data_IF_807362701891
#
_entry.id   IF_807362701891
#
_cell.length_a   1.000
_cell.length_b   1.000
_cell.length_c   1.000
_cell.angle_alpha   90.00
_cell.angle_beta   90.00
_cell.angle_gamma   90.00
#
_symmetry.space_group_name_H-M   'P 1'
#
loop_
_entity.id
_entity.type
_entity.pdbx_description
1 polymer ?
#
# COMPACT_ATOMS: atom_id res chain seq x y z
N UNK A 1 23.13 -43.41 5.20
CA UNK A 1 21.74 -43.31 4.76
C UNK A 1 21.49 -42.37 5.70
N UNK A 2 22.37 -40.72 6.11
CA UNK A 2 22.36 -39.60 6.91
C UNK A 2 21.10 -39.04 6.32
N UNK A 3 19.71 -38.47 7.72
CA UNK A 3 18.93 -38.11 7.23
C UNK A 3 18.80 -36.79 6.69
N UNK A 4 18.95 -36.43 5.46
CA UNK A 4 18.88 -34.75 5.10
C UNK A 4 18.04 -33.88 5.20
N UNK A 5 16.98 -34.58 5.29
CA UNK A 5 15.70 -33.43 6.19
C UNK A 5 15.92 -33.17 7.32
N UNK A 6 16.45 -33.54 8.34
CA UNK A 6 16.47 -32.99 9.75
C UNK A 6 17.68 -31.64 9.75
N UNK A 7 18.43 -31.27 8.59
CA UNK A 7 19.58 -30.52 8.79
C UNK A 7 18.90 -28.66 8.13
N UNK A 8 17.63 -29.48 7.25
CA UNK A 8 17.40 -28.08 6.73
C UNK A 8 16.39 -27.50 7.27
N UNK A 9 15.72 -27.91 8.36
CA UNK A 9 14.67 -27.66 9.58
C UNK A 9 15.47 -26.56 10.50
N UNK A 10 16.89 -27.06 10.62
CA UNK A 10 17.62 -26.40 11.50
C UNK A 10 18.70 -25.21 11.20
N UNK A 11 19.17 -25.13 9.48
CA UNK A 11 19.29 -23.62 8.83
C UNK A 11 18.55 -22.50 8.94
N UNK A 12 16.82 -22.96 9.26
CA UNK A 12 15.88 -22.01 9.11
C UNK A 12 15.71 -21.81 10.53
N UNK A 13 16.32 -21.80 11.81
CA UNK A 13 16.36 -22.11 13.20
C UNK A 13 17.15 -21.25 13.73
N UNK A 14 18.56 -20.57 12.74
CA UNK A 14 19.33 -19.61 13.39
C UNK A 14 19.18 -18.27 13.29
N UNK A 15 18.18 -17.65 12.32
CA UNK A 15 18.03 -16.70 12.36
C UNK A 15 16.57 -15.66 12.26
N UNK A 16 16.26 -16.37 13.47
CA UNK A 16 15.22 -16.56 14.47
C UNK A 16 14.86 -16.66 15.54
N UNK A 17 14.39 -15.84 16.76
CA UNK A 17 14.14 -16.31 18.00
C UNK A 17 13.59 -17.42 18.45
N UNK A 18 14.12 -18.54 19.17
CA UNK A 18 13.09 -19.53 19.65
C UNK A 18 12.64 -19.22 20.34
N UNK A 19 12.61 -18.18 20.70
CA UNK A 19 10.96 -18.04 21.72
C UNK A 19 9.85 -17.33 21.27
N UNK A 20 10.28 -17.61 20.08
CA UNK A 20 8.63 -17.21 18.73
C UNK A 20 8.19 -17.83 18.11
N UNK A 21 6.70 -17.82 18.68
CA UNK A 21 5.85 -19.13 17.90
C UNK A 21 3.98 -18.20 17.88
N UNK A 22 3.80 -18.85 17.32
CA UNK A 22 2.18 -19.19 16.95
C UNK A 22 1.29 -18.85 18.51
N UNK A 23 0.51 -17.99 18.60
CA UNK A 23 -0.58 -18.32 19.32
C UNK A 23 -0.90 -19.51 19.90
N UNK A 24 -1.57 -20.40 18.68
CA UNK A 24 -2.32 -21.26 18.58
C UNK A 24 -1.45 -22.90 18.45
N UNK A 25 -0.03 -22.57 18.01
CA UNK A 25 0.71 -23.74 17.78
C UNK A 25 2.43 -23.01 17.82
N UNK A 26 2.88 -22.93 19.17
CA UNK A 26 3.85 -22.34 20.15
C UNK A 26 5.66 -23.11 19.15
N UNK A 27 5.15 -24.06 18.15
CA UNK A 27 6.76 -24.81 17.60
C UNK A 27 6.93 -23.93 16.28
N UNK A 28 5.48 -23.42 15.65
CA UNK A 28 5.65 -22.89 14.64
C UNK A 28 5.58 -20.90 14.98
N UNK A 29 6.41 -20.54 14.03
CA UNK A 29 5.86 -19.28 14.14
C UNK A 29 5.27 -18.21 12.37
N UNK A 30 5.40 -17.40 12.49
CA UNK A 30 5.52 -16.81 11.37
C UNK A 30 6.77 -16.24 10.95
N UNK A 31 6.91 -16.30 10.03
CA UNK A 31 8.34 -15.77 8.97
C UNK A 31 8.36 -14.51 8.79
N UNK A 32 7.21 -13.73 9.04
CA UNK A 32 6.70 -12.17 9.15
C UNK A 32 6.18 -12.35 9.93
N UNK A 33 6.36 -10.21 10.53
CA UNK A 33 5.95 -9.77 11.54
C UNK A 33 4.35 -9.66 11.51
N UNK A 34 3.67 -10.60 12.42
CA UNK A 34 2.33 -10.99 12.84
C UNK A 34 1.84 -11.03 14.08
N UNK A 35 0.56 -10.56 14.22
CA UNK A 35 -0.55 -10.22 15.43
C UNK A 35 -0.52 -11.47 15.74
N UNK A 36 -0.59 -12.64 15.38
CA UNK A 36 -0.54 -13.91 15.76
C UNK A 36 0.73 -14.50 16.27
N UNK A 37 2.26 -13.54 15.90
CA UNK A 37 3.21 -14.61 16.76
C UNK A 37 3.01 -13.90 18.20
N UNK A 38 3.23 -14.58 18.98
CA UNK A 38 3.83 -14.96 20.38
C UNK A 38 4.99 -15.49 21.18
N UNK A 39 5.58 -14.38 21.46
CA UNK A 39 6.79 -14.24 22.60
C UNK A 39 6.49 -15.37 23.64
N UNK A 40 6.96 -16.55 23.76
CA UNK A 40 6.86 -17.70 25.57
C UNK A 40 7.66 -17.68 26.08
N UNK A 41 8.97 -16.27 25.78
CA UNK A 41 9.93 -16.02 26.69
C UNK A 41 9.10 -14.99 28.01
N UNK A 42 8.08 -14.53 28.19
CA UNK A 42 7.60 -13.65 28.85
C UNK A 42 6.66 -14.29 29.28
N UNK A 43 6.12 -13.61 30.64
CA UNK A 43 4.54 -14.20 31.20
C UNK A 43 4.27 -13.43 31.78
N UNK A 44 2.42 -12.80 31.31
CA UNK A 44 1.98 -13.65 30.54
C UNK A 44 2.30 -13.77 28.92
N UNK A 45 2.21 -15.15 28.19
CA UNK A 45 2.64 -14.66 26.87
C UNK A 45 1.68 -13.89 26.04
N UNK A 46 2.29 -12.75 25.48
CA UNK A 46 2.19 -11.91 24.93
C UNK A 46 2.42 -11.47 23.22
N UNK A 47 2.09 -10.88 22.83
CA UNK A 47 3.07 -10.63 21.03
C UNK A 47 3.57 -9.14 21.10
N UNK A 48 4.58 -9.47 20.69
CA UNK A 48 5.31 -8.35 20.34
C UNK A 48 4.77 -7.43 19.21
N UNK A 49 5.02 -6.22 19.14
CA UNK A 49 4.42 -5.41 18.30
C UNK A 49 5.15 -5.21 16.83
N UNK A 50 4.89 -4.95 16.08
CA UNK A 50 5.11 -5.23 14.82
C UNK A 50 6.60 -4.84 14.28
N UNK A 51 6.96 -3.76 14.52
CA UNK A 51 8.49 -3.04 14.27
C UNK A 51 9.37 -4.26 15.75
N UNK A 52 9.11 -4.30 16.31
CA UNK A 52 9.82 -5.47 17.30
C UNK A 52 10.38 -6.44 16.71
N UNK A 53 9.18 -7.34 16.53
CA UNK A 53 9.29 -8.37 15.75
C UNK A 53 10.10 -8.49 14.60
N UNK A 54 10.15 -7.12 13.87
CA UNK A 54 11.02 -7.21 12.26
C UNK A 54 12.77 -6.72 13.15
N UNK A 55 12.91 -6.14 13.43
CA UNK A 55 13.99 -5.80 14.55
C UNK A 55 14.57 -6.99 15.05
N UNK A 56 13.76 -7.73 15.88
CA UNK A 56 14.58 -8.77 16.84
C UNK A 56 14.05 -10.34 16.72
N UNK A 57 12.79 -10.25 16.76
CA UNK A 57 12.16 -11.65 16.72
C UNK A 57 12.26 -12.64 15.51
N UNK A 58 12.01 -11.62 14.32
CA UNK A 58 12.53 -12.75 12.67
C UNK A 58 13.93 -12.42 12.75
N UNK A 59 15.09 -12.09 13.04
CA UNK A 59 16.02 -11.98 12.68
C UNK A 59 16.76 -12.67 13.68
N UNK A 60 18.67 -12.82 13.46
CA UNK A 60 19.51 -12.96 14.15
C UNK A 60 19.79 -12.02 15.52
N UNK A 61 19.35 -10.53 15.22
CA UNK A 61 19.23 -10.06 16.23
C UNK A 61 18.39 -10.10 17.54
N UNK A 62 17.54 -11.27 17.41
CA UNK A 62 16.82 -11.93 18.65
C UNK A 62 18.28 -12.29 20.00
N UNK A 63 19.24 -12.23 19.45
CA UNK A 63 20.24 -12.61 20.88
C UNK A 63 20.23 -11.42 21.76
N UNK A 64 20.11 -9.88 21.31
CA UNK A 64 20.08 -8.69 21.44
C UNK A 64 18.66 -8.38 21.48
N UNK A 65 18.08 -9.11 21.61
CA UNK A 65 16.57 -8.39 22.52
C UNK A 65 16.77 -8.78 23.81
N UNK A 66 16.09 -6.92 24.18
CA UNK A 66 15.76 -6.66 25.24
C UNK A 66 14.95 -7.64 26.36
N UNK A 67 14.38 -8.60 25.38
CA UNK A 67 12.85 -9.51 26.52
C UNK A 67 14.25 -10.66 26.10
N UNK A 68 14.58 -11.18 25.16
CA UNK A 68 15.32 -12.85 24.93
C UNK A 68 16.59 -12.66 26.38
N UNK A 69 17.13 -11.49 26.96
CA UNK A 69 18.24 -11.13 27.24
C UNK A 69 17.81 -10.90 29.20
N UNK A 70 16.40 -10.67 29.06
CA UNK A 70 15.86 -10.26 30.37
C UNK A 70 15.49 -11.92 30.86
N UNK A 71 15.60 -12.08 32.22
CA UNK A 71 15.31 -13.21 32.87
C UNK A 71 13.61 -14.32 32.44
N UNK A 72 14.04 -15.02 31.76
CA UNK A 72 12.62 -16.20 31.59
C UNK A 72 11.71 -16.12 32.45
N UNK A 73 9.97 -15.79 32.15
CA UNK A 73 9.52 -15.59 32.65
C UNK A 73 8.64 -13.55 32.86
N UNK A 74 9.72 -12.96 32.13
CA UNK A 74 9.24 -11.70 32.54
C UNK A 74 8.17 -10.97 32.17
N UNK A 75 7.42 -10.06 32.68
CA UNK A 75 6.42 -9.39 31.69
C UNK A 75 6.87 -8.87 30.77
N UNK A 76 6.02 -8.26 29.54
CA UNK A 76 6.63 -7.87 28.56
C UNK A 76 6.08 -6.14 28.69
N UNK A 77 7.19 -5.25 28.14
CA UNK A 77 7.08 -4.14 28.35
C UNK A 77 6.13 -3.28 27.70
N UNK A 78 5.34 -2.37 27.84
CA UNK A 78 4.37 -1.93 27.22
C UNK A 78 4.57 -1.45 25.33
N UNK A 79 5.56 -0.54 25.97
CA UNK A 79 5.99 -0.43 24.34
C UNK A 79 6.64 -1.15 23.32
N UNK A 80 6.69 -2.13 23.75
CA UNK A 80 7.18 -4.01 23.02
C UNK A 80 6.17 -4.54 22.70
N UNK A 81 4.95 -4.01 24.00
CA UNK A 81 3.75 -5.06 23.40
C UNK A 81 2.75 -4.42 22.81
N UNK A 82 2.03 -5.29 21.73
CA UNK A 82 1.46 -4.77 20.84
C UNK A 82 0.47 -4.14 21.23
N UNK A 83 0.10 -2.95 21.53
CA UNK A 83 -1.50 -2.17 21.60
C UNK A 83 -2.53 -3.32 21.29
N UNK A 84 -3.15 -4.18 22.18
CA UNK A 84 -4.61 -4.46 21.98
C UNK A 84 -5.17 -3.16 21.99
N UNK A 85 -6.14 -3.08 21.12
CA UNK A 85 -7.43 -2.17 20.57
C UNK A 85 -8.67 -3.02 21.74
N UNK A 86 -8.34 -2.38 22.63
CA UNK A 86 -9.56 -2.67 23.79
C UNK A 86 -10.56 -1.17 23.21
N UNK A 87 -11.85 -2.38 23.14
CA UNK A 87 -13.34 -2.07 22.59
C UNK A 87 -13.67 -1.11 23.91
N UNK A 88 -13.59 0.22 23.64
CA UNK A 88 -14.11 1.46 24.66
C UNK A 88 -15.05 1.39 25.60
N UNK A 89 -14.54 1.04 26.73
CA UNK A 89 -16.18 0.96 27.69
C UNK A 89 -17.49 1.77 27.50
N UNK A 90 -17.11 2.58 26.87
CA UNK A 90 -18.59 3.55 26.07
C UNK A 90 -19.38 2.59 25.17
N UNK A 91 -18.17 2.19 24.37
CA UNK A 91 -18.93 1.31 23.27
C UNK A 91 -20.14 -0.14 23.83
N UNK A 92 -18.71 -0.70 24.67
CA UNK A 92 -19.30 -1.52 25.73
C UNK A 92 -20.58 -1.70 26.35
N UNK A 93 -21.03 -0.13 27.15
CA UNK A 93 -22.33 0.68 27.32
C UNK A 93 -23.41 0.31 26.48
N UNK A 94 -22.77 1.13 25.40
CA UNK A 94 -23.84 0.88 24.51
C UNK A 94 -24.26 -0.67 23.85
N UNK A 95 -23.17 -1.28 23.34
CA UNK A 95 -23.89 -2.63 23.02
C UNK A 95 -24.93 -3.29 24.48
N UNK A 96 -24.83 -3.69 25.59
CA UNK A 96 -25.42 -3.81 26.56
C UNK A 96 -26.79 -3.16 26.60
N UNK A 97 -26.83 -1.69 26.86
CA UNK A 97 -27.73 -0.77 26.70
C UNK A 97 -29.02 -1.17 25.63
N UNK A 98 -28.46 -1.22 24.39
CA UNK A 98 -29.29 -1.80 23.02
C UNK A 98 -29.62 -3.24 23.91
N UNK A 99 -28.77 -4.64 24.15
CA UNK A 99 -29.14 -5.88 24.26
C UNK A 99 -30.43 -5.89 25.31
N UNK A 100 -30.42 -4.57 26.40
CA UNK A 100 -31.54 -4.93 27.23
C UNK A 100 -32.49 -4.16 26.61
N UNK A 101 -32.70 -2.96 25.43
CA UNK A 101 -33.59 -2.17 25.48
C UNK A 101 -33.92 -3.23 24.27
N UNK A 102 -33.56 -4.47 23.53
CA UNK A 102 -34.29 -5.06 22.70
C UNK A 102 -34.86 -6.29 23.22
N UNK A 103 -34.45 -6.86 24.42
CA UNK A 103 -35.29 -7.70 25.69
C UNK A 103 -36.29 -7.08 26.08
N UNK A 104 -36.25 -5.57 26.64
CA UNK A 104 -37.46 -5.37 27.45
C UNK A 104 -38.47 -4.54 25.92
N UNK A 105 -38.24 -4.64 24.63
CA UNK A 105 -38.96 -4.57 23.25
C UNK A 105 -39.68 -5.91 23.28
N UNK A 106 -38.73 -7.00 23.39
CA UNK A 106 -39.50 -8.67 22.78
C UNK A 106 -40.10 -8.43 23.82
N UNK A 107 -40.11 -8.65 25.42
CA UNK A 107 -40.83 -8.92 26.50
C UNK A 107 -42.19 -8.05 26.67
N UNK A 108 -42.07 -6.75 25.71
CA UNK A 108 -43.18 -6.09 25.88
C UNK A 108 -44.43 -6.47 24.64
N UNK A 109 -43.69 -6.81 23.59
CA UNK A 109 -43.97 -7.57 22.13
C UNK A 109 -44.78 -8.86 22.67
N UNK A 110 -43.90 -9.90 23.74
CA UNK A 110 -44.68 -11.12 24.34
C UNK A 110 -45.84 -11.15 25.07
N UNK A 111 -45.82 -9.79 26.08
CA UNK A 111 -46.93 -9.87 27.07
C UNK A 111 -48.10 -9.08 26.22
N UNK A 112 -47.99 -7.89 25.24
CA UNK A 112 -49.03 -7.22 24.77
C UNK A 112 -49.92 -8.71 23.46
N UNK A 113 -49.45 -9.16 22.70
CA UNK A 113 -49.39 -10.22 21.95
C UNK A 113 -49.52 -11.51 22.80
N UNK A 114 -50.78 -11.78 23.81
CA UNK A 114 -51.09 -12.64 23.82
C UNK A 114 -50.96 -14.15 23.24
N UNK A 115 -50.47 -15.33 24.31
CA UNK A 115 -49.29 -16.41 23.67
C UNK A 115 -49.57 -16.77 21.91
N UNK A 116 -49.23 -16.80 21.17
CA UNK A 116 -49.51 -17.74 20.22
C UNK A 116 -48.82 -18.93 20.34
N UNK A 117 -49.68 -19.85 19.35
CA UNK A 117 -49.34 -21.33 20.38
C UNK A 117 -48.08 -22.23 19.44
N UNK A 118 -47.43 -22.83 20.54
CA UNK A 118 -46.74 -23.83 19.78
C UNK A 118 -47.02 -24.62 18.58
N UNK A 119 -46.52 -24.96 18.07
CA UNK A 119 -46.48 -25.63 17.15
C UNK A 119 -47.01 -26.00 15.67
N UNK A 120 -46.70 -25.10 14.38
CA UNK A 120 -47.01 -26.82 13.24
C UNK A 120 -45.42 -26.84 12.05
N UNK A 121 -45.27 -27.90 12.03
CA UNK A 121 -44.18 -28.55 11.17
C UNK A 121 -44.51 -28.04 10.19
N UNK A 122 -42.93 -28.44 9.42
CA UNK A 122 -42.44 -28.80 8.27
C UNK A 122 -43.33 -28.17 6.89
N UNK A 123 -43.19 -28.04 6.08
CA UNK A 123 -42.17 -29.01 4.73
C UNK A 123 -41.60 -27.90 3.59
N UNK A 124 -40.27 -27.99 3.31
CA UNK A 124 -40.21 -28.12 1.85
C UNK A 124 -40.89 -27.41 0.41
N UNK A 125 -39.90 -26.60 -0.65
CA UNK A 125 -39.91 -26.82 -1.47
C UNK A 125 -39.18 -25.69 -2.54
N UNK A 126 -37.58 -25.74 -3.03
CA UNK A 126 -37.66 -25.08 -4.55
C UNK A 126 -38.25 -25.42 -5.62
N UNK A 127 -38.73 -24.70 -6.11
CA UNK A 127 -38.27 -24.67 -7.41
C UNK A 127 -37.45 -23.26 -8.18
N UNK A 128 -36.20 -23.30 -7.96
CA UNK A 128 -35.96 -22.88 -9.93
C UNK A 128 -37.22 -23.60 -11.17
N UNK A 129 -37.34 -22.27 -12.36
CA UNK A 129 -36.12 -21.47 -12.88
C UNK A 129 -36.95 -19.67 -13.38
N UNK A 130 -35.86 -19.37 -13.75
CA UNK A 130 -36.53 -18.36 -15.33
C UNK A 130 -34.74 -17.56 -15.51
N UNK A 131 -34.63 -18.05 -17.18
CA UNK A 131 -33.97 -17.23 -18.06
C UNK A 131 -34.93 -16.01 -18.31
N UNK A 132 -34.02 -15.21 -18.88
CA UNK A 132 -34.20 -13.99 -19.48
C UNK A 132 -33.07 -13.23 -20.28
N UNK A 133 -32.95 -13.90 -21.52
CA UNK A 133 -32.05 -13.34 -22.10
C UNK A 133 -33.07 -11.97 -23.14
N UNK A 134 -32.70 -10.62 -23.09
CA UNK A 134 -32.93 -9.86 -24.48
C UNK A 134 -31.53 -8.85 -24.68
N UNK A 135 -31.48 -8.46 -26.00
CA UNK A 135 -30.31 -7.78 -26.06
C UNK A 135 -30.58 -6.40 -26.48
N UNK A 136 -29.84 -5.34 -26.22
CA UNK A 136 -30.22 -4.23 -26.65
C UNK A 136 -28.81 -3.78 -27.38
N UNK A 137 -29.18 -3.16 -28.47
CA UNK A 137 -28.53 -2.87 -30.00
C UNK A 137 -29.12 -1.10 -29.89
N UNK A 138 -28.15 -0.03 -29.82
CA UNK A 138 -28.57 0.79 -30.86
C UNK A 138 -27.69 2.03 -30.88
N UNK A 139 -27.07 2.66 -31.76
CA UNK A 139 -25.73 3.34 -31.86
C UNK A 139 -25.50 4.98 -32.25
N UNK A 140 -24.03 5.08 -32.66
CA UNK A 140 -23.68 6.48 -33.03
C UNK A 140 -23.90 7.90 -32.69
N UNK A 141 -22.73 8.10 -32.38
CA UNK A 141 -22.07 9.25 -32.83
C UNK A 141 -20.70 10.40 -32.27
N UNK A 142 -19.77 10.42 -33.00
CA UNK A 142 -18.61 11.14 -32.56
C UNK A 142 -19.19 13.03 -33.39
N UNK A 143 -18.39 14.00 -32.70
CA UNK A 143 -18.80 15.19 -33.06
C UNK A 143 -17.72 16.19 -32.79
N UNK A 144 -16.73 15.96 -33.53
CA UNK A 144 -16.03 16.92 -33.58
C UNK A 144 -16.40 18.32 -33.46
N UNK A 145 -16.38 19.11 -32.83
CA UNK A 145 -16.36 20.77 -33.03
C UNK A 145 -15.07 21.56 -32.91
N UNK A 146 -14.08 21.76 -34.16
CA UNK A 146 -12.86 23.18 -33.81
C UNK A 146 -14.16 24.14 -33.29
N UNK A 147 -13.19 25.40 -32.69
CA UNK A 147 -13.56 26.80 -32.85
C UNK A 147 -12.24 27.23 -32.74
N UNK A 148 -12.15 28.26 -33.81
CA UNK A 148 -11.73 29.02 -33.97
C UNK A 148 -11.47 30.49 -33.30
N UNK A 149 -9.95 30.81 -33.18
CA UNK A 149 -9.30 32.11 -32.86
C UNK A 149 -9.75 33.33 -33.65
N UNK A 150 -9.70 34.84 -32.81
CA UNK A 150 -9.28 35.66 -33.56
C UNK A 150 -8.45 36.19 -32.62
N UNK A 151 -7.65 36.71 -33.63
CA UNK A 151 -6.32 37.59 -33.31
C UNK A 151 -6.18 38.71 -33.32
N UNK A 152 -6.20 40.09 -32.43
CA UNK A 152 -6.45 41.26 -32.37
C UNK A 152 -5.16 41.83 -32.78
N UNK A 153 -5.01 42.70 -33.42
CA UNK A 153 -3.23 43.26 -33.69
C UNK A 153 -3.45 44.86 -33.16
N UNK A 154 -2.87 45.62 -32.01
CA UNK A 154 -2.95 46.33 -32.15
C UNK A 154 -1.88 47.07 -30.79
N UNK A 155 -1.33 47.81 -30.10
CA UNK A 155 0.26 49.16 -30.91
C UNK A 155 0.81 49.41 -29.93
N UNK A 156 2.43 48.90 -30.02
CA UNK A 156 3.08 49.49 -29.46
C UNK A 156 3.15 50.96 -28.57
N UNK A 157 3.22 50.89 -27.33
CA UNK A 157 3.73 52.00 -26.90
C UNK A 157 5.26 51.91 -25.62
N UNK A 158 6.41 53.01 -25.91
CA UNK A 158 7.08 52.55 -25.11
C UNK A 158 7.67 53.22 -23.86
N UNK A 159 7.15 52.57 -22.83
CA UNK A 159 7.11 53.04 -21.54
C UNK A 159 8.71 52.56 -20.82
N UNK A 160 9.35 53.94 -20.44
CA UNK A 160 10.91 53.29 -19.92
C UNK A 160 10.98 51.81 -19.23
N UNK A 161 12.56 51.73 -19.89
CA UNK A 161 13.17 50.37 -19.28
C UNK A 161 13.48 51.00 -17.76
N UNK A 162 13.22 50.77 -16.62
CA UNK A 162 14.36 49.86 -15.51
C UNK A 162 14.76 48.82 -15.80
N UNK A 163 15.78 48.60 -15.67
CA UNK A 163 16.82 47.37 -15.57
C UNK A 163 16.35 46.82 -14.70
N UNK A 164 15.89 46.00 -14.45
CA UNK A 164 15.49 44.89 -13.10
C UNK A 164 16.46 44.13 -13.77
N UNK A 165 17.70 43.73 -13.14
CA UNK A 165 18.26 42.41 -13.04
C UNK A 165 17.37 41.42 -13.35
N UNK A 166 17.25 40.55 -14.10
CA UNK A 166 16.39 39.60 -14.11
C UNK A 166 16.45 38.74 -13.18
N UNK A 167 15.56 38.11 -11.85
CA UNK A 167 15.73 37.10 -10.77
C UNK A 167 16.59 36.17 -11.75
N UNK A 168 17.91 35.53 -11.25
CA UNK A 168 18.72 34.78 -12.25
C UNK A 168 17.92 33.46 -11.55
N UNK A 169 17.23 32.35 -12.59
CA UNK A 169 16.21 31.33 -11.84
C UNK A 169 17.08 30.65 -10.92
N UNK A 170 16.68 30.23 -10.03
CA UNK A 170 17.69 29.65 -8.77
C UNK A 170 17.06 27.90 -9.35
N UNK A 171 18.15 27.21 -9.69
CA UNK A 171 18.08 26.29 -10.35
C UNK A 171 17.15 24.86 -9.56
N UNK A 172 16.30 24.61 -9.63
CA UNK A 172 15.59 23.76 -9.44
C UNK A 172 16.47 22.38 -8.83
N UNK A 173 16.28 22.26 -7.47
CA UNK A 173 17.48 20.95 -7.37
C UNK A 173 16.08 19.37 -7.47
N UNK A 174 16.99 18.71 -8.50
CA UNK A 174 15.97 17.27 -8.79
C UNK A 174 16.88 16.57 -8.26
N UNK A 175 15.71 15.75 -7.46
CA UNK A 175 16.17 14.68 -6.72
C UNK A 175 15.62 13.37 -7.13
N UNK A 176 16.30 12.57 -7.87
CA UNK A 176 16.20 11.31 -8.52
C UNK A 176 16.58 9.89 -8.29
N UNK A 177 15.94 9.90 -6.26
CA UNK A 177 16.71 8.74 -5.62
C UNK A 177 15.62 7.98 -5.23
N UNK A 178 15.94 6.80 -4.87
CA UNK A 178 15.44 5.94 -4.17
C UNK A 178 14.52 6.70 -2.93
N UNK A 179 13.47 6.00 -2.40
CA UNK A 179 13.00 6.88 -1.46
C UNK A 179 12.56 8.05 -1.13
N UNK A 180 12.53 8.73 -2.18
CA UNK A 180 12.21 9.70 -1.63
C UNK A 180 10.91 10.48 -2.93
N UNK A 181 10.38 11.38 -2.47
CA UNK A 181 9.20 11.89 -3.50
C UNK A 181 9.85 12.43 -5.05
N UNK A 182 9.53 11.85 -6.12
CA UNK A 182 9.72 12.17 -7.24
C UNK A 182 8.77 12.58 -7.92
N UNK A 183 8.51 13.88 -8.86
CA UNK A 183 7.35 14.60 -9.26
C UNK A 183 7.01 15.97 -8.74
N UNK A 184 6.12 16.95 -9.54
CA UNK A 184 5.68 17.78 -8.79
C UNK A 184 4.37 17.73 -8.42
N UNK A 185 3.45 18.20 -8.75
CA UNK A 185 1.74 18.30 -8.27
C UNK A 185 1.36 16.72 -7.98
N UNK A 186 2.09 15.73 -8.40
CA UNK A 186 1.79 14.36 -8.55
C UNK A 186 2.98 13.73 -8.10
N UNK A 187 3.14 13.32 -6.85
CA UNK A 187 4.39 12.48 -6.31
C UNK A 187 4.21 11.00 -6.16
N UNK A 188 5.46 10.70 -6.29
CA UNK A 188 5.56 9.07 -6.08
C UNK A 188 6.91 8.32 -5.95
N UNK A 189 6.74 7.74 -4.74
CA UNK A 189 7.99 7.16 -4.34
C UNK A 189 8.82 5.92 -5.11
N UNK A 190 9.97 5.43 -5.40
CA UNK A 190 10.29 4.37 -5.99
C UNK A 190 11.12 3.82 -5.03
N UNK A 191 10.34 2.98 -4.59
CA UNK A 191 10.69 2.44 -3.21
C UNK A 191 11.30 0.22 -3.39
N UNK A 192 12.47 0.30 -3.07
CA UNK A 192 12.99 -1.13 -3.31
C UNK A 192 12.61 -2.28 -1.83
N UNK A 193 11.63 -2.59 -2.49
CA UNK A 193 10.74 -3.90 -1.06
C UNK A 193 12.01 -4.34 -0.32
N UNK A 194 11.96 -4.10 1.26
CA UNK A 194 13.00 -4.43 2.21
C UNK A 194 12.04 -5.91 2.60
N UNK A 195 12.75 -6.94 3.57
CA UNK A 195 12.00 -8.42 3.82
C UNK A 195 10.95 -7.70 4.70
N UNK A 196 9.73 -8.50 5.03
CA UNK A 196 8.27 -8.18 5.33
C UNK A 196 7.79 -6.91 5.31
N UNK A 197 7.83 -5.75 4.31
CA UNK A 197 7.20 -5.19 3.93
C UNK A 197 5.83 -5.75 2.76
N UNK A 198 5.15 -4.64 3.10
CA UNK A 198 3.24 -5.04 2.14
C UNK A 198 2.95 -3.86 1.54
N UNK A 199 2.14 -3.92 0.19
CA UNK A 199 1.26 -3.12 0.23
C UNK A 199 0.27 -2.18 1.02
N UNK A 200 0.18 -2.85 1.96
CA UNK A 200 -0.74 -2.34 3.36
C UNK A 200 0.09 -1.16 4.18
N UNK A 201 1.25 -1.77 4.14
CA UNK A 201 2.37 -0.79 4.89
C UNK A 201 2.41 0.71 4.59
N UNK A 202 3.15 -0.01 2.69
CA UNK A 202 3.16 1.29 1.81
C UNK A 202 2.08 2.36 1.35
N UNK A 203 0.56 1.41 1.31
CA UNK A 203 -0.38 2.45 1.37
C UNK A 203 -0.98 3.17 2.58
N UNK A 204 -0.60 3.17 4.08
CA UNK A 204 -0.86 3.58 5.40
C UNK A 204 0.32 4.47 5.39
N UNK A 205 1.53 4.51 4.85
CA UNK A 205 2.50 5.03 5.39
C UNK A 205 2.86 6.56 4.43
N UNK A 206 2.00 6.17 2.91
CA UNK A 206 2.19 7.28 1.94
C UNK A 206 0.83 7.46 1.49
N UNK A 207 -0.21 7.23 2.59
CA UNK A 207 -2.07 7.99 2.74
C UNK A 207 -2.44 7.68 1.05
N UNK A 208 -1.98 6.48 0.75
CA UNK A 208 -2.66 5.99 -0.91
C UNK A 208 -3.40 4.32 -0.67
N UNK A 209 -3.51 4.28 -1.15
CA UNK A 209 -4.68 2.49 -1.55
C UNK A 209 -3.72 1.04 -2.02
N UNK A 210 -4.15 0.08 -1.39
CA UNK A 210 -3.48 -1.24 -2.21
C UNK A 210 -3.79 -1.00 -3.40
N UNK A 211 -5.37 -0.56 -4.16
CA UNK A 211 -5.69 -0.84 -5.28
C UNK A 211 -4.65 0.31 -6.48
N UNK A 212 -4.59 1.56 -5.92
CA UNK A 212 -3.80 2.23 -6.38
C UNK A 212 -2.42 1.88 -6.59
N UNK A 213 -1.81 1.90 -5.34
CA UNK A 213 -0.15 0.60 -5.50
C UNK A 213 -0.15 -0.21 -6.40
N UNK A 214 -1.16 -0.85 -6.61
CA UNK A 214 -1.38 -2.44 -8.10
C UNK A 214 -1.37 -1.40 -9.23
N UNK A 215 -2.84 -0.36 -9.79
CA UNK A 215 -3.06 -0.14 -10.07
C UNK A 215 -2.63 1.09 -11.11
N UNK A 216 -0.80 1.26 -10.70
CA UNK A 216 -0.21 2.03 -11.01
C UNK A 216 1.21 1.82 -11.38
N UNK A 217 1.42 0.50 -10.70
CA UNK A 217 2.71 -0.24 -11.10
C UNK A 217 2.23 -1.16 -12.80
N UNK A 218 3.55 -0.98 -13.40
CA UNK A 218 3.74 -2.20 -14.49
C UNK A 218 4.14 -2.96 -14.13
N UNK A 219 3.61 -4.40 -14.42
CA UNK A 219 3.81 -5.92 -14.28
C UNK A 219 4.07 -6.23 -12.47
N UNK A 220 3.37 -5.31 -11.60
CA UNK A 220 3.38 -5.68 -10.29
C UNK A 220 3.34 -7.36 -10.21
N UNK A 221 4.30 -8.31 -9.51
CA UNK A 221 3.64 -9.57 -9.14
C UNK A 221 3.43 -9.44 -7.46
N UNK A 222 2.75 -10.01 -7.22
CA UNK A 222 2.22 -10.27 -6.28
C UNK A 222 2.47 -12.17 -5.32
N UNK A 223 3.04 -12.25 -4.52
CA UNK A 223 3.48 -11.43 -3.78
C UNK A 223 4.87 -10.37 -4.00
N UNK A 224 4.87 -9.72 -3.26
CA UNK A 224 6.19 -8.66 -2.94
C UNK A 224 7.62 -9.60 -2.43
N UNK A 225 8.56 -9.58 -3.19
CA UNK A 225 9.71 -10.44 -3.23
C UNK A 225 10.09 -9.12 -2.77
N UNK A 226 11.66 -9.44 -2.08
CA UNK A 226 12.62 -8.66 -1.07
C UNK A 226 13.56 -8.52 -2.42
N UNK A 227 14.24 -6.93 -2.63
CA UNK A 227 14.74 -6.20 -3.35
C UNK A 227 13.82 -5.73 -4.70
N UNK A 228 12.89 -6.12 -4.66
CA UNK A 228 12.01 -5.13 -5.74
C UNK A 228 11.64 -4.00 -6.12
N UNK A 229 11.01 -3.46 -7.28
CA UNK A 229 11.01 -1.85 -7.26
C UNK A 229 9.69 -2.18 -7.11
N UNK A 230 8.82 -1.33 -6.56
CA UNK A 230 7.50 -0.50 -6.01
C UNK A 230 7.55 1.02 -6.19
N UNK A 231 6.57 1.33 -7.17
CA UNK A 231 6.22 2.74 -7.40
C UNK A 231 5.08 2.98 -6.45
N UNK A 232 5.34 4.18 -5.78
CA UNK A 232 3.63 4.11 -4.89
C UNK A 232 3.66 5.42 -4.54
N UNK A 233 2.40 5.84 -4.92
CA UNK A 233 1.93 6.61 -5.64
C UNK A 233 1.53 8.02 -3.65
N UNK A 234 1.99 9.37 -3.95
CA UNK A 234 1.84 9.76 -2.24
C UNK A 234 0.72 10.26 -2.59
N UNK A 235 -0.13 10.37 -1.39
CA UNK A 235 -1.41 11.04 -0.90
C UNK A 235 -2.48 11.01 -2.27
N UNK A 236 -2.39 9.70 -3.06
CA UNK A 236 -3.34 9.80 -4.80
C UNK A 236 -3.86 8.16 -4.21
N UNK A 237 -5.27 8.27 -4.75
CA UNK A 237 -6.39 7.18 -4.32
C UNK A 237 -7.03 6.80 -5.49
N UNK A 238 -6.85 7.93 -6.13
CA UNK A 238 -7.66 7.83 -7.81
C UNK A 238 -7.01 7.98 -9.33
N UNK A 239 -6.17 6.58 -9.03
CA UNK A 239 -5.39 6.72 -10.37
C UNK A 239 -5.68 6.24 -11.91
N UNK A 240 -6.65 6.30 -11.77
CA UNK A 240 -7.73 5.41 -12.93
C UNK A 240 -6.82 6.17 -14.16
N UNK A 241 -7.21 7.93 -14.27
CA UNK A 241 -6.68 8.34 -15.62
C UNK A 241 -4.72 8.66 -15.28
N UNK A 242 -4.10 7.92 -14.28
CA UNK A 242 -2.66 8.21 -14.75
C UNK A 242 -2.11 6.47 -15.46
N UNK A 243 -0.74 6.62 -16.50
CA UNK A 243 -0.38 5.61 -17.02
C UNK A 243 0.01 4.62 -16.00
N UNK A 244 0.70 3.24 -16.37
CA UNK A 244 1.45 2.44 -15.80
C UNK A 244 2.66 3.13 -15.73
N UNK A 245 3.48 3.09 -14.35
CA UNK A 245 4.50 3.58 -13.93
C UNK A 245 5.62 1.93 -13.69
N UNK A 246 6.92 1.71 -15.02
CA UNK A 246 8.20 0.98 -14.65
C UNK A 246 9.07 1.63 -13.80
N UNK A 247 9.79 1.46 -12.46
CA UNK A 247 10.94 2.08 -12.05
C UNK A 247 12.05 1.75 -12.84
N UNK A 248 12.86 2.96 -13.29
CA UNK A 248 13.97 2.46 -13.98
C UNK A 248 15.22 2.97 -13.44
N UNK A 249 16.62 2.68 -13.22
CA UNK A 249 17.85 2.95 -12.91
C UNK A 249 18.85 3.50 -14.06
N UNK A 250 19.15 4.81 -14.47
CA UNK A 250 20.13 4.81 -15.72
C UNK A 250 21.49 4.41 -14.96
N UNK A 251 21.91 3.70 -16.17
CA UNK A 251 22.66 3.15 -16.00
C UNK A 251 24.22 3.83 -16.64
N UNK A 252 23.85 4.85 -17.15
CA UNK A 252 24.80 5.92 -18.13
C UNK A 252 24.95 7.38 -17.79
N UNK A 253 26.39 7.63 -17.60
CA UNK A 253 26.73 9.16 -17.17
C UNK A 253 26.25 9.88 -17.91
N UNK A 254 25.71 11.58 -17.56
CA UNK A 254 25.25 12.37 -18.36
C UNK A 254 24.51 12.39 -19.88
N UNK A 255 22.98 10.92 -19.60
CA UNK A 255 22.40 10.90 -20.40
C UNK A 255 21.38 11.83 -20.85
N UNK A 256 20.81 11.96 -21.92
CA UNK A 256 19.93 13.25 -22.63
C UNK A 256 18.42 12.53 -22.23
N UNK A 257 17.52 12.98 -21.35
CA UNK A 257 16.37 12.16 -21.15
C UNK A 257 15.72 11.91 -22.64
N UNK A 258 15.66 12.78 -23.61
CA UNK A 258 15.43 12.61 -24.83
C UNK A 258 15.99 11.34 -25.37
N UNK A 259 17.16 11.21 -25.37
CA UNK A 259 17.98 9.56 -25.79
C UNK A 259 17.80 8.42 -25.36
N UNK A 260 17.65 8.60 -23.77
CA UNK A 260 16.98 7.43 -22.03
C UNK A 260 15.63 7.36 -23.11
N UNK A 261 14.58 7.90 -23.36
CA UNK A 261 13.09 7.52 -23.75
C UNK A 261 12.74 7.43 -25.05
N UNK A 262 14.01 7.54 -26.37
CA UNK A 262 13.85 6.44 -27.45
C UNK A 262 14.36 5.42 -26.72
N UNK A 263 15.58 4.98 -26.23
CA UNK A 263 15.90 3.57 -25.79
C UNK A 263 15.13 2.88 -24.87
N UNK A 264 14.24 3.02 -24.19
CA UNK A 264 13.07 2.52 -23.62
C UNK A 264 11.44 2.48 -24.20
N UNK A 265 11.67 3.04 -25.45
CA UNK A 265 10.25 3.14 -26.17
C UNK A 265 9.50 3.69 -25.31
N UNK A 266 9.57 5.04 -24.33
CA UNK A 266 8.53 5.39 -23.66
C UNK A 266 8.78 7.37 -24.02
N UNK A 267 7.74 7.61 -23.89
CA UNK A 267 6.85 9.13 -24.21
C UNK A 267 8.06 9.99 -23.69
N UNK A 268 8.48 10.60 -24.27
CA UNK A 268 9.48 11.79 -23.69
C UNK A 268 8.81 12.88 -22.73
N UNK A 269 7.47 13.13 -23.43
CA UNK A 269 6.90 14.42 -22.84
C UNK A 269 6.03 13.90 -21.41
N UNK A 270 5.69 12.72 -20.76
CA UNK A 270 5.17 11.82 -19.75
C UNK A 270 6.50 11.83 -18.57
N UNK A 271 7.59 11.47 -19.76
CA UNK A 271 8.75 11.21 -18.91
C UNK A 271 9.01 12.24 -18.09
N UNK A 272 9.09 13.15 -18.79
CA UNK A 272 9.87 14.71 -18.54
C UNK A 272 8.78 15.13 -17.51
N UNK A 273 7.02 15.03 -17.62
CA UNK A 273 6.31 15.60 -16.33
C UNK A 273 6.56 14.71 -15.25
N UNK A 274 6.42 13.68 -15.36
CA UNK A 274 6.36 12.36 -13.93
C UNK A 274 7.55 13.21 -13.28
N UNK A 275 8.72 12.72 -14.21
CA UNK A 275 9.61 13.06 -13.28
C UNK A 275 10.30 14.53 -12.84
N UNK A 276 9.28 15.30 -13.19
CA UNK A 276 9.68 16.74 -13.44
C UNK A 276 10.98 17.45 -12.97
N UNK A 277 11.49 17.16 -14.66
CA UNK A 277 12.71 17.47 -14.89
C UNK A 277 12.50 18.10 -15.75
N UNK A 278 13.55 19.21 -17.22
CA UNK A 278 13.56 20.26 -17.73
C UNK A 278 14.08 19.43 -19.12
N UNK A 279 13.79 19.51 -20.22
CA UNK A 279 13.53 18.76 -21.60
C UNK A 279 15.60 18.54 -22.06
N UNK A 280 16.04 19.46 -21.31
CA UNK A 280 17.66 19.33 -21.51
C UNK A 280 18.26 18.88 -20.14
N UNK A 281 17.55 18.25 -19.28
CA UNK A 281 18.22 17.90 -17.62
C UNK A 281 19.19 16.53 -18.06
N UNK A 282 20.45 16.62 -18.16
CA UNK A 282 21.27 15.49 -18.04
C UNK A 282 21.44 14.91 -16.91
N UNK A 283 20.87 13.45 -17.47
CA UNK A 283 20.50 12.20 -16.21
C UNK A 283 22.17 11.57 -15.79
N UNK A 284 22.29 11.13 -14.73
CA UNK A 284 23.45 10.80 -14.59
C UNK A 284 23.05 9.21 -14.19
N UNK A 285 24.39 8.62 -13.91
CA UNK A 285 24.25 7.00 -13.42
C UNK A 285 24.22 6.97 -11.83
N UNK A 286 23.15 5.49 -11.70
CA UNK A 286 22.27 5.69 -10.10
C UNK A 286 20.83 6.76 -10.02
N UNK A 287 20.50 7.75 -11.03
CA UNK A 287 19.38 8.34 -11.08
C UNK A 287 18.43 7.58 -11.33
N UNK A 288 16.90 7.50 -10.51
CA UNK A 288 15.93 6.71 -10.34
C UNK A 288 14.87 7.77 -11.01
N UNK A 289 14.05 6.70 -12.33
CA UNK A 289 12.86 7.68 -12.48
C UNK A 289 11.78 6.78 -12.73
N UNK A 290 10.67 7.69 -13.01
CA UNK A 290 9.44 6.79 -13.47
C UNK A 290 9.62 6.93 -14.95
N UNK A 291 9.17 5.93 -15.47
CA UNK A 291 8.91 5.47 -17.23
C UNK A 291 7.10 4.98 -16.78
N UNK A 292 6.57 5.79 -18.09
CA UNK A 292 5.23 6.07 -18.60
C UNK A 292 5.21 4.67 -19.17
N UNK A 293 4.05 4.11 -18.70
CA UNK A 293 3.68 2.51 -20.13
C UNK A 293 2.18 2.88 -19.96
N UNK A 294 1.72 2.53 -21.56
CA UNK A 294 0.35 2.57 -21.75
C UNK A 294 -0.53 1.40 -20.62
N UNK A 295 -1.79 1.79 -20.19
CA UNK A 295 -2.78 0.47 -19.61
C UNK A 295 -2.84 -0.65 -21.06
N UNK A 296 -2.34 -1.63 -21.13
CA UNK A 296 -3.13 -2.84 -21.61
C UNK A 296 -4.56 -2.46 -21.65
N UNK A 297 -4.94 -2.05 -23.15
CA UNK A 297 -6.57 -2.35 -23.56
C UNK A 297 -6.99 -3.46 -23.34
N UNK A 298 -8.55 -3.33 -22.65
CA UNK A 298 -9.50 -3.99 -22.43
C UNK A 298 -9.65 -5.23 -23.51
#
# INVERSE_FOLDING_TARGET
MRNDNADHLNLQNQNSCPKLGLKEDPDSYSAFPLKINACYHVRPVDTPNLSHQRSYCLTSAYLHCPIYESAPGSKMPKEISLKKETLSKDKLFLLTGIGILLVVIILFFSFRSGMPRLFTIDEQSTPSPTASVSPTITPVQPSETATTLPITPSLTEPLATDTQVPPTPTARIVILTLDTPIGGDQKFIIHRVAEGETLQIFANKYHTSVEAIKDINFDLIIPLWTDWLVVIPENITAVSKLPLFEAHQVEEEYIKIQDLAIKLSASLEEMIYYNNIEENYLLRKGDWLLVPREKPQP
#
